data_IF_730149428902
#
_entry.id   IF_730149428902
#
_cell.length_a   1.000
_cell.length_b   1.000
_cell.length_c   1.000
_cell.angle_alpha   90.00
_cell.angle_beta   90.00
_cell.angle_gamma   90.00
#
_symmetry.space_group_name_H-M   'P 1'
#
loop_
_entity.id
_entity.type
_entity.pdbx_description
1 polymer ?
#
# COMPACT_ATOMS: atom_id res chain seq x y z
N UNK A 1 -35.34 -55.75 -26.84
CA UNK A 1 -33.63 -56.26 -26.34
C UNK A 1 -32.76 -55.46 -25.18
N UNK A 2 -33.58 -56.53 -24.11
CA UNK A 2 -32.80 -56.49 -22.78
C UNK A 2 -31.28 -56.37 -23.06
N UNK A 3 -30.62 -55.12 -22.68
CA UNK A 3 -29.13 -55.20 -22.19
C UNK A 3 -28.77 -55.66 -20.76
N UNK A 4 -28.58 -56.93 -20.93
CA UNK A 4 -27.83 -57.95 -20.00
C UNK A 4 -26.51 -56.84 -19.44
N UNK A 5 -26.06 -56.10 -18.66
CA UNK A 5 -24.87 -55.60 -18.23
C UNK A 5 -24.59 -56.52 -17.72
N UNK A 6 -23.41 -57.17 -17.57
CA UNK A 6 -22.84 -58.30 -17.14
C UNK A 6 -22.12 -57.93 -16.05
N UNK A 7 -22.61 -58.87 -14.75
CA UNK A 7 -22.27 -58.53 -13.50
C UNK A 7 -20.54 -57.94 -13.18
N UNK A 8 -20.11 -58.48 -14.02
CA UNK A 8 -18.86 -57.52 -13.86
C UNK A 8 -18.40 -56.54 -14.68
N UNK A 9 -19.05 -55.80 -15.16
CA UNK A 9 -19.00 -54.36 -15.05
C UNK A 9 -19.43 -53.77 -14.30
N UNK A 10 -20.56 -54.08 -13.55
CA UNK A 10 -20.69 -53.35 -12.34
C UNK A 10 -20.24 -53.32 -11.14
N UNK A 11 -19.30 -54.48 -11.08
CA UNK A 11 -18.30 -54.83 -9.94
C UNK A 11 -16.80 -54.17 -10.40
N UNK A 12 -16.83 -53.98 -11.66
CA UNK A 12 -15.90 -52.48 -12.65
C UNK A 12 -15.95 -51.34 -11.56
N UNK A 13 -16.87 -50.86 -12.13
CA UNK A 13 -17.59 -49.59 -12.15
C UNK A 13 -17.30 -49.06 -11.12
N UNK A 14 -17.96 -50.15 -9.58
CA UNK A 14 -18.04 -49.77 -8.27
C UNK A 14 -16.65 -49.80 -7.69
N UNK A 15 -15.65 -50.54 -7.82
CA UNK A 15 -14.15 -50.38 -7.71
C UNK A 15 -13.51 -49.63 -8.41
N UNK A 16 -13.99 -48.71 -9.11
CA UNK A 16 -12.99 -47.65 -9.93
C UNK A 16 -13.93 -45.96 -8.89
N UNK A 17 -15.19 -46.51 -9.08
CA UNK A 17 -15.67 -45.53 -7.55
C UNK A 17 -14.68 -45.15 -6.14
N UNK A 18 -15.31 -46.61 -5.60
CA UNK A 18 -14.41 -46.71 -4.44
C UNK A 18 -12.66 -46.78 -4.53
N UNK A 19 -11.87 -46.15 -5.30
CA UNK A 19 -10.14 -46.03 -5.44
C UNK A 19 -10.43 -44.37 -5.86
N UNK A 20 -11.34 -43.60 -6.28
CA UNK A 20 -10.98 -42.11 -5.77
C UNK A 20 -10.94 -41.67 -4.66
N UNK A 21 -9.49 -41.88 -3.83
CA UNK A 21 -9.45 -41.59 -3.02
C UNK A 21 -9.67 -39.53 -2.75
N UNK A 22 -9.68 -39.18 -1.90
CA UNK A 22 -9.48 -37.49 -2.08
C UNK A 22 -8.14 -37.53 -1.61
N UNK A 23 -7.42 -37.04 -2.86
CA UNK A 23 -5.74 -36.37 -2.42
C UNK A 23 -5.73 -35.71 -1.33
N UNK A 24 -5.50 -35.76 -0.19
CA UNK A 24 -4.98 -35.61 0.75
C UNK A 24 -3.58 -34.63 0.65
N UNK A 25 -3.51 -33.60 0.64
CA UNK A 25 -2.54 -32.88 -0.22
C UNK A 25 -2.53 -32.20 -1.30
N UNK A 26 -3.34 -32.06 -2.10
CA UNK A 26 -3.62 -30.93 -2.84
C UNK A 26 -3.50 -29.42 -2.28
N UNK A 27 -2.76 -28.29 -2.17
CA UNK A 27 -2.58 -27.57 -1.99
C UNK A 27 -4.12 -26.84 -2.35
N UNK A 28 -4.67 -26.57 -1.47
CA UNK A 28 -6.12 -25.73 -1.54
C UNK A 28 -5.62 -24.58 -2.43
N UNK A 29 -6.03 -24.76 -4.04
CA UNK A 29 -5.65 -23.58 -4.45
C UNK A 29 -6.15 -22.22 -4.14
N UNK A 30 -5.69 -21.90 -3.35
CA UNK A 30 -5.84 -20.28 -2.66
C UNK A 30 -6.86 -20.20 -4.55
N UNK A 31 -8.09 -20.02 -4.47
CA UNK A 31 -8.97 -19.11 -5.95
C UNK A 31 -8.03 -17.68 -5.28
N UNK A 32 -7.13 -17.32 -6.30
CA UNK A 32 -7.14 -15.88 -6.58
C UNK A 32 -8.63 -14.83 -6.81
N UNK A 33 -8.86 -14.29 -5.65
CA UNK A 33 -10.60 -13.20 -5.79
C UNK A 33 -10.80 -12.35 -7.21
N UNK A 34 -10.11 -13.04 -7.95
CA UNK A 34 -10.20 -12.44 -9.54
C UNK A 34 -11.60 -11.83 -9.48
N UNK A 35 -12.01 -12.74 -9.56
CA UNK A 35 -13.43 -12.11 -9.68
C UNK A 35 -13.95 -10.66 -8.81
N UNK A 36 -13.06 -10.39 -7.87
CA UNK A 36 -13.26 -9.00 -7.16
C UNK A 36 -12.90 -7.56 -8.69
N UNK A 37 -12.40 -7.85 -9.51
CA UNK A 37 -11.92 -7.31 -10.73
C UNK A 37 -12.66 -7.58 -11.98
N UNK A 38 -13.09 -8.44 -12.41
CA UNK A 38 -14.05 -9.06 -13.64
C UNK A 38 -15.50 -9.24 -13.16
N UNK A 39 -16.19 -8.78 -14.24
CA UNK A 39 -17.91 -9.34 -14.31
C UNK A 39 -17.89 -10.01 -15.54
N UNK A 40 -19.28 -10.91 -14.98
CA UNK A 40 -19.41 -11.99 -16.07
C UNK A 40 -20.25 -11.24 -16.95
N UNK A 41 -20.38 -11.42 -18.60
CA UNK A 41 -21.52 -11.22 -19.41
C UNK A 41 -21.49 -12.01 -20.74
N UNK A 42 -22.65 -12.60 -21.06
CA UNK A 42 -23.47 -13.38 -21.56
C UNK A 42 -23.37 -12.47 -23.31
N UNK A 43 -22.37 -12.64 -24.43
CA UNK A 43 -22.44 -12.02 -25.56
C UNK A 43 -23.02 -13.23 -26.60
N UNK A 44 -23.57 -12.92 -27.77
CA UNK A 44 -23.58 -14.06 -28.84
C UNK A 44 -22.48 -13.89 -29.42
N UNK A 45 -21.25 -15.05 -29.77
CA UNK A 45 -20.11 -15.12 -30.27
C UNK A 45 -20.23 -14.38 -32.19
N UNK A 46 -19.54 -13.28 -32.00
CA UNK A 46 -19.37 -13.13 -33.34
C UNK A 46 -19.24 -13.32 -34.60
N UNK A 47 -18.92 -14.97 -34.45
CA UNK A 47 -18.56 -15.89 -35.47
C UNK A 47 -19.31 -17.35 -35.42
N UNK A 48 -20.18 -17.64 -34.55
CA UNK A 48 -21.11 -18.78 -34.69
C UNK A 48 -22.56 -18.31 -33.64
N UNK A 49 -22.84 -17.46 -33.49
CA UNK A 49 -24.26 -16.70 -32.93
C UNK A 49 -24.75 -17.57 -31.64
N UNK A 50 -23.99 -18.73 -30.92
CA UNK A 50 -23.82 -19.01 -29.60
C UNK A 50 -23.86 -17.77 -28.51
N UNK A 51 -24.71 -18.09 -27.53
CA UNK A 51 -24.32 -17.56 -26.61
C UNK A 51 -23.17 -18.20 -25.47
N UNK A 52 -21.86 -17.20 -25.39
CA UNK A 52 -20.97 -17.41 -24.86
C UNK A 52 -20.80 -16.34 -23.35
N UNK A 53 -20.07 -17.62 -22.38
CA UNK A 53 -19.65 -16.58 -21.44
C UNK A 53 -18.44 -15.71 -21.65
N UNK A 54 -18.22 -14.69 -21.48
CA UNK A 54 -17.33 -13.85 -21.38
C UNK A 54 -16.86 -13.27 -20.06
N UNK A 55 -15.58 -13.08 -19.66
CA UNK A 55 -15.25 -12.35 -18.65
C UNK A 55 -14.57 -11.07 -18.39
N UNK A 56 -14.71 -9.64 -18.22
CA UNK A 56 -14.66 -8.52 -18.47
C UNK A 56 -13.91 -8.02 -17.38
N UNK A 57 -12.84 -7.22 -17.77
CA UNK A 57 -12.11 -6.94 -16.73
C UNK A 57 -12.46 -5.25 -16.37
N UNK A 58 -12.62 -4.95 -15.11
CA UNK A 58 -13.56 -3.79 -14.61
C UNK A 58 -12.62 -2.40 -15.37
N UNK A 59 -11.50 -3.15 -14.83
CA UNK A 59 -10.28 -1.71 -15.66
C UNK A 59 -9.43 -0.91 -16.28
N UNK A 60 -10.22 -2.33 -17.21
CA UNK A 60 -9.68 -1.62 -19.59
C UNK A 60 -10.59 -2.93 -20.25
N UNK A 61 -10.60 -2.19 -20.79
CA UNK A 61 -12.30 -1.77 -21.82
C UNK A 61 -11.93 -3.02 -22.83
N UNK A 62 -10.49 -3.01 -22.79
CA UNK A 62 -9.80 -3.82 -24.07
C UNK A 62 -9.74 -4.93 -24.36
N UNK A 63 -10.10 -5.79 -23.48
CA UNK A 63 -10.07 -7.67 -23.52
C UNK A 63 -11.27 -7.97 -23.05
N UNK A 64 -11.92 -8.76 -23.50
CA UNK A 64 -12.92 -10.12 -23.14
C UNK A 64 -12.41 -11.34 -23.02
N UNK A 65 -12.30 -11.92 -22.36
CA UNK A 65 -11.81 -13.48 -22.08
C UNK A 65 -13.19 -14.41 -22.07
N UNK A 66 -12.71 -15.31 -23.31
CA UNK A 66 -14.30 -16.55 -23.13
C UNK A 66 -14.05 -17.62 -21.78
N UNK A 67 -15.57 -17.48 -21.44
CA UNK A 67 -15.32 -18.52 -19.87
C UNK A 67 -16.57 -19.47 -19.84
N UNK A 68 -16.13 -20.59 -19.84
CA UNK A 68 -17.01 -21.80 -19.18
C UNK A 68 -17.27 -21.71 -17.59
N UNK A 69 -18.57 -21.84 -16.95
CA UNK A 69 -19.12 -21.49 -15.81
C UNK A 69 -18.06 -23.05 -15.26
N UNK A 70 -17.19 -23.09 -13.90
CA UNK A 70 -16.49 -23.70 -13.16
C UNK A 70 -14.66 -24.09 -14.15
N UNK A 71 -14.73 -23.27 -15.16
CA UNK A 71 -13.62 -23.89 -15.64
C UNK A 71 -12.57 -22.96 -14.92
N UNK A 72 -11.00 -22.97 -15.29
CA UNK A 72 -9.89 -22.46 -14.69
C UNK A 72 -10.09 -20.82 -15.04
N UNK A 73 -9.87 -20.37 -14.14
CA UNK A 73 -9.74 -18.67 -14.33
C UNK A 73 -7.84 -18.67 -14.27
N UNK A 74 -7.49 -19.09 -14.72
CA UNK A 74 -5.50 -18.81 -15.19
C UNK A 74 -5.51 -17.81 -16.17
N UNK A 75 -6.21 -17.99 -17.29
CA UNK A 75 -6.44 -17.04 -18.13
C UNK A 75 -6.29 -15.29 -17.77
N UNK A 76 -7.56 -15.33 -17.02
CA UNK A 76 -7.67 -13.68 -16.43
C UNK A 76 -6.73 -13.45 -15.53
N UNK A 77 -6.89 -14.37 -14.24
CA UNK A 77 -5.57 -14.30 -13.50
C UNK A 77 -4.43 -13.65 -13.62
N UNK A 78 -3.62 -14.48 -14.66
CA UNK A 78 -2.65 -14.08 -15.56
C UNK A 78 -2.96 -12.41 -16.60
N UNK A 79 -3.49 -11.71 -16.95
CA UNK A 79 -4.10 -10.73 -17.11
C UNK A 79 -4.30 -9.81 -16.41
N UNK A 80 -4.59 -10.30 -14.83
CA UNK A 80 -4.87 -9.31 -13.68
C UNK A 80 -3.78 -8.81 -13.12
N UNK A 81 -2.93 -9.67 -12.92
CA UNK A 81 -1.26 -9.19 -12.65
C UNK A 81 -0.22 -8.40 -13.84
N UNK A 82 -0.90 -8.43 -14.95
CA UNK A 82 -0.27 -7.39 -16.17
C UNK A 82 -1.35 -6.56 -16.66
N UNK A 83 -2.26 -5.89 -15.74
CA UNK A 83 -3.04 -5.29 -16.63
C UNK A 83 -2.88 -3.26 -16.42
N UNK A 84 -2.83 -3.29 -17.35
CA UNK A 84 -2.41 -1.62 -17.58
C UNK A 84 -3.56 -1.17 -16.30
N UNK A 85 -4.74 -1.09 -17.13
CA UNK A 85 -5.68 -0.31 -16.11
C UNK A 85 -5.84 -0.60 -15.10
N UNK A 86 -5.16 -2.00 -14.27
CA UNK A 86 -5.42 -1.77 -12.97
C UNK A 86 -4.51 -1.33 -12.22
N UNK A 87 -3.36 -1.00 -12.92
CA UNK A 87 -2.00 -0.23 -12.52
C UNK A 87 -2.40 0.76 -12.32
N UNK A 88 -2.42 1.63 -13.15
CA UNK A 88 -2.85 2.73 -13.27
C UNK A 88 -3.38 3.18 -12.47
N UNK A 89 -5.15 2.57 -11.90
CA UNK A 89 -6.13 2.95 -10.74
C UNK A 89 -5.06 2.77 -9.27
N UNK A 90 -4.55 1.71 -9.72
CA UNK A 90 -3.39 1.73 -8.28
C UNK A 90 -3.26 3.27 -8.47
N UNK A 91 -2.47 3.54 -9.14
CA UNK A 91 -1.13 4.50 -9.56
C UNK A 91 -2.55 5.74 -8.90
N UNK A 92 -3.10 5.72 -9.67
CA UNK A 92 -4.31 7.05 -9.23
C UNK A 92 -5.06 6.79 -7.74
N UNK A 93 -4.89 5.76 -7.51
CA UNK A 93 -5.51 5.72 -5.75
C UNK A 93 -5.16 6.15 -4.75
N UNK A 94 -3.25 5.91 -5.36
CA UNK A 94 -2.15 6.27 -4.42
C UNK A 94 -1.98 7.91 -4.53
N UNK A 95 -2.16 8.14 -5.37
CA UNK A 95 -2.12 10.07 -5.87
C UNK A 95 -3.42 10.35 -5.31
N UNK A 96 -4.43 9.72 -5.06
CA UNK A 96 -5.45 10.13 -4.46
C UNK A 96 -5.10 10.14 -3.33
N UNK A 97 -4.73 9.17 -2.20
CA UNK A 97 -4.48 9.30 -1.19
C UNK A 97 -3.69 9.98 -0.18
N UNK A 98 -2.72 10.49 -0.95
CA UNK A 98 -1.50 11.49 -0.95
C UNK A 98 -2.47 13.00 -1.11
N UNK A 99 -3.42 12.86 -1.94
CA UNK A 99 -3.87 14.19 -2.52
C UNK A 99 -4.84 14.62 -0.78
N UNK A 100 -5.17 13.14 -0.61
CA UNK A 100 -6.30 13.25 0.56
C UNK A 100 -5.31 13.77 1.96
N UNK A 101 -4.37 12.88 1.89
CA UNK A 101 -2.95 13.31 2.84
C UNK A 101 -3.28 15.23 3.07
N UNK A 102 -2.67 15.59 1.71
CA UNK A 102 -2.80 17.41 1.67
C UNK A 102 -3.79 17.72 1.93
N UNK A 103 -5.27 17.28 1.80
CA UNK A 103 -6.18 18.36 2.12
C UNK A 103 -6.54 18.24 3.55
N UNK A 104 -6.45 17.14 4.15
CA UNK A 104 -6.49 17.39 5.77
C UNK A 104 -5.44 18.36 6.27
N UNK A 105 -4.23 17.78 5.68
CA UNK A 105 -2.85 18.98 6.41
C UNK A 105 -3.27 20.80 5.38
N UNK A 106 -4.62 21.30 5.72
CA UNK A 106 -4.70 22.57 5.16
C UNK A 106 -3.83 23.36 5.07
N UNK A 107 -3.82 24.05 4.48
CA UNK A 107 -3.15 25.67 4.44
C UNK A 107 -2.21 26.03 5.41
N UNK A 108 -0.52 25.47 5.53
CA UNK A 108 0.32 25.97 6.22
C UNK A 108 1.73 25.87 4.92
N UNK A 109 1.92 27.17 4.61
CA UNK A 109 3.17 26.96 3.64
C UNK A 109 4.00 27.07 4.31
N UNK A 110 4.12 25.91 4.40
CA UNK A 110 5.73 24.60 4.76
C UNK A 110 6.59 24.32 3.86
N UNK A 111 7.89 24.40 3.89
CA UNK A 111 8.40 23.70 2.85
C UNK A 111 8.69 22.52 2.55
N UNK A 112 7.59 22.05 1.31
CA UNK A 112 7.35 20.20 0.86
C UNK A 112 8.97 19.59 0.79
N UNK A 113 9.63 19.15 1.21
CA UNK A 113 10.15 18.16 1.27
C UNK A 113 10.52 17.62 -0.17
N UNK A 114 10.84 18.47 -0.97
CA UNK A 114 11.96 18.16 -2.33
C UNK A 114 12.39 16.32 -2.77
N UNK A 115 11.51 15.65 -3.59
CA UNK A 115 11.49 14.22 -3.89
C UNK A 115 13.13 14.24 -4.03
N UNK A 116 14.23 15.18 -3.93
CA UNK A 116 15.99 14.80 -4.42
C UNK A 116 16.35 15.17 -3.15
N UNK A 117 15.78 15.94 -1.97
CA UNK A 117 17.02 16.35 -1.16
C UNK A 117 17.53 15.14 -0.30
N UNK A 118 18.69 14.48 -0.10
CA UNK A 118 19.10 13.09 0.65
C UNK A 118 18.92 13.41 2.08
N UNK A 119 18.42 12.73 2.50
CA UNK A 119 18.04 12.77 4.23
C UNK A 119 19.34 13.18 4.93
N UNK A 120 19.38 14.01 5.22
CA UNK A 120 20.55 14.62 6.27
C UNK A 120 19.74 14.58 7.94
N UNK A 121 20.17 13.98 8.82
CA UNK A 121 19.85 13.85 9.99
C UNK A 121 20.48 15.16 10.91
N UNK A 122 21.30 15.74 10.34
CA UNK A 122 21.91 17.33 11.17
C UNK A 122 20.61 18.28 11.11
N UNK A 123 20.30 18.22 9.67
CA UNK A 123 19.07 19.12 9.51
C UNK A 123 18.02 18.96 10.06
N UNK A 124 17.38 17.77 10.84
CA UNK A 124 16.48 17.19 11.24
C UNK A 124 16.91 17.34 12.72
N UNK A 125 18.11 17.39 13.45
CA UNK A 125 18.59 17.64 14.97
C UNK A 125 18.54 19.16 14.83
N UNK A 126 19.13 19.93 14.31
CA UNK A 126 19.00 21.46 14.30
C UNK A 126 17.62 21.91 14.32
N UNK A 127 16.72 21.51 13.39
CA UNK A 127 15.49 21.52 13.29
C UNK A 127 14.94 21.50 14.68
N UNK A 128 14.87 20.34 15.55
CA UNK A 128 14.62 19.75 16.88
C UNK A 128 15.01 20.50 17.63
N UNK A 129 16.41 21.02 18.03
CA UNK A 129 17.14 22.37 18.43
C UNK A 129 16.34 23.37 18.27
N UNK A 130 16.16 23.96 17.25
CA UNK A 130 15.31 25.36 17.56
C UNK A 130 14.46 25.15 18.23
N UNK A 131 13.49 24.00 17.41
CA UNK A 131 11.92 24.20 18.26
C UNK A 131 12.25 24.07 19.60
N UNK A 132 12.83 23.18 20.06
CA UNK A 132 13.22 23.18 21.67
C UNK A 132 14.04 24.65 21.89
N UNK A 133 14.54 25.09 21.91
CA UNK A 133 15.07 26.69 21.85
C UNK A 133 14.02 27.40 22.23
N UNK A 134 12.95 27.66 21.06
CA UNK A 134 11.78 28.40 20.93
C UNK A 134 10.83 28.21 21.83
N UNK A 135 10.70 27.02 21.93
CA UNK A 135 9.12 26.82 22.81
C UNK A 135 9.76 26.25 23.95
N UNK A 136 10.79 26.29 24.27
CA UNK A 136 11.33 25.69 25.69
C UNK A 136 11.10 24.06 26.26
N UNK A 137 10.72 23.57 25.05
CA UNK A 137 10.83 22.21 25.58
C UNK A 137 11.56 21.02 26.20
N UNK A 138 11.42 20.12 26.73
CA UNK A 138 12.11 19.84 28.09
C UNK A 138 13.22 18.48 26.62
N UNK A 139 14.35 18.87 26.72
CA UNK A 139 15.01 17.93 26.26
C UNK A 139 15.14 16.31 26.16
N UNK A 140 14.27 15.82 27.09
CA UNK A 140 13.43 14.45 27.48
C UNK A 140 12.68 14.48 26.15
N UNK A 141 12.09 15.17 25.51
CA UNK A 141 10.69 15.01 24.62
C UNK A 141 11.54 14.17 23.47
N UNK A 142 12.74 14.42 23.19
CA UNK A 142 13.33 13.66 21.75
C UNK A 142 13.45 11.82 22.41
N UNK A 143 13.52 12.06 23.26
CA UNK A 143 13.82 10.33 23.99
C UNK A 143 12.50 9.58 24.42
N UNK A 144 11.27 10.11 24.42
CA UNK A 144 9.99 9.73 23.96
C UNK A 144 9.53 8.64 22.88
N UNK A 145 8.84 7.57 23.79
CA UNK A 145 8.74 6.69 22.74
C UNK A 145 7.87 7.25 21.05
N UNK A 146 6.83 7.83 21.58
CA UNK A 146 5.40 8.74 20.68
C UNK A 146 6.07 9.76 19.48
N UNK A 147 7.28 10.40 19.95
CA UNK A 147 8.27 11.38 19.64
C UNK A 147 8.83 10.55 18.33
N UNK A 148 9.71 9.24 18.77
CA UNK A 148 10.39 8.50 17.82
C UNK A 148 9.52 7.79 16.98
N UNK A 149 8.33 7.00 17.28
CA UNK A 149 7.32 6.59 16.37
C UNK A 149 6.92 7.51 15.12
N UNK A 150 6.55 8.69 15.54
CA UNK A 150 6.36 9.94 14.47
C UNK A 150 7.29 10.37 13.86
N UNK A 151 8.44 10.34 14.31
CA UNK A 151 9.22 10.82 13.53
C UNK A 151 9.85 9.71 12.07
N UNK A 152 10.22 8.24 12.82
CA UNK A 152 10.54 6.71 12.01
C UNK A 152 9.39 7.29 11.14
N UNK A 153 8.12 7.35 11.13
CA UNK A 153 6.38 7.57 10.36
C UNK A 153 6.66 8.53 8.94
N UNK A 154 7.47 10.10 9.37
CA UNK A 154 8.21 11.01 8.55
C UNK A 154 8.94 10.78 7.61
N UNK A 155 9.96 9.98 8.11
CA UNK A 155 11.24 9.16 7.37
C UNK A 155 11.68 8.11 7.84
N UNK A 156 12.05 6.55 7.35
CA UNK A 156 12.14 5.32 8.05
C UNK A 156 13.90 5.38 7.92
N UNK A 157 14.71 6.62 7.51
CA UNK A 157 15.75 6.92 7.71
C UNK A 157 16.15 7.20 8.90
N UNK A 158 15.36 8.49 9.71
CA UNK A 158 15.44 8.55 10.86
C UNK A 158 15.81 7.62 12.00
N UNK A 159 17.10 8.31 12.98
CA UNK A 159 17.73 7.49 14.01
C UNK A 159 17.71 8.53 14.94
N UNK A 160 16.94 7.84 15.98
CA UNK A 160 16.63 8.34 17.28
C UNK A 160 17.91 9.51 17.77
N UNK A 161 17.62 10.48 18.38
CA UNK A 161 18.19 11.47 19.23
C UNK A 161 18.89 11.44 20.33
N UNK A 162 19.53 11.03 21.09
CA UNK A 162 19.94 11.09 22.48
C UNK A 162 19.76 12.44 23.26
N UNK A 163 19.53 12.50 24.37
CA UNK A 163 18.78 13.91 25.06
C UNK A 163 20.52 14.65 25.25
N UNK A 164 21.73 14.42 25.44
CA UNK A 164 22.84 14.27 25.24
C UNK A 164 23.59 15.18 24.02
N UNK A 165 23.21 14.41 22.81
CA UNK A 165 22.85 15.24 21.26
C UNK A 165 22.30 16.40 21.12
N UNK A 166 21.16 16.19 21.43
CA UNK A 166 20.43 17.34 21.29
C UNK A 166 20.59 18.97 22.55
N UNK A 167 20.65 18.31 24.00
CA UNK A 167 21.43 19.54 24.58
C UNK A 167 22.97 20.35 23.69
N UNK A 168 23.51 19.57 22.77
CA UNK A 168 24.48 20.05 22.49
C UNK A 168 24.29 21.14 21.04
N UNK A 169 23.49 20.60 20.31
CA UNK A 169 23.22 21.28 19.65
C UNK A 169 22.15 22.43 19.78
N UNK A 170 21.68 22.25 20.70
CA UNK A 170 20.78 23.63 21.54
C UNK A 170 21.85 24.88 21.77
N UNK A 171 22.77 24.17 22.29
CA UNK A 171 23.78 25.43 22.73
C UNK A 171 24.31 26.10 21.39
N UNK A 172 24.84 25.27 20.58
CA UNK A 172 24.99 25.87 18.97
C UNK A 172 24.21 26.29 18.41
N UNK A 173 22.99 26.26 18.21
CA UNK A 173 21.59 27.19 17.98
C UNK A 173 21.17 28.34 18.74
N UNK A 174 21.58 28.53 19.66
CA UNK A 174 21.73 29.29 20.86
C UNK A 174 22.46 30.39 20.66
N UNK A 175 23.80 30.26 20.25
CA UNK A 175 24.76 31.10 20.19
C UNK A 175 24.75 31.58 18.64
N UNK A 176 24.50 30.81 17.97
CA UNK A 176 24.33 31.48 16.46
C UNK A 176 23.30 32.33 16.24
N UNK A 177 22.38 32.27 17.04
CA UNK A 177 21.59 32.81 16.75
C UNK A 177 21.26 34.40 17.88
N UNK A 178 22.41 34.14 18.78
CA UNK A 178 22.80 35.54 19.55
C UNK A 178 23.47 36.40 18.24
N UNK A 179 24.51 35.18 17.80
CA UNK A 179 25.69 35.95 17.11
C UNK A 179 24.77 36.64 15.68
N UNK A 180 23.58 35.95 15.07
CA UNK A 180 22.69 36.75 14.14
C UNK A 180 21.87 38.08 14.46
N UNK A 181 21.86 38.59 16.19
CA UNK A 181 20.27 38.98 16.87
C UNK A 181 19.26 38.85 16.95
N UNK A 182 18.84 36.92 15.88
CA UNK A 182 17.90 37.25 16.00
C UNK A 182 17.37 36.45 17.09
N UNK A 183 17.84 36.37 18.33
CA UNK A 183 17.09 35.84 19.66
C UNK A 183 16.61 36.65 20.48
N UNK A 184 16.43 38.11 19.86
CA UNK A 184 15.94 39.10 20.90
C UNK A 184 14.59 39.26 20.13
N UNK A 185 14.73 39.20 18.57
CA UNK A 185 12.91 39.29 17.87
C UNK A 185 12.42 37.80 17.97
N UNK A 186 12.83 36.84 18.15
CA UNK A 186 12.28 35.52 18.94
C UNK A 186 12.04 35.79 20.27
N UNK A 187 12.77 36.42 21.12
CA UNK A 187 12.20 36.22 22.57
C UNK A 187 11.34 37.45 22.59
N UNK A 188 11.00 38.76 21.59
CA UNK A 188 10.22 39.69 21.80
C UNK A 188 9.11 38.99 21.31
N UNK A 189 8.72 38.35 19.91
CA UNK A 189 7.79 38.08 19.60
C UNK A 189 6.94 36.66 20.55
N UNK A 190 7.44 36.08 21.59
CA UNK A 190 6.98 35.03 22.59
C UNK A 190 6.37 35.66 23.62
N UNK A 191 6.91 36.98 23.83
CA UNK A 191 6.76 37.67 25.27
C UNK A 191 6.66 38.51 25.53
N UNK A 192 5.89 40.13 24.79
CA UNK A 192 6.06 40.89 24.31
C UNK A 192 4.31 41.37 23.74
N UNK A 193 3.60 40.22 23.50
CA UNK A 193 2.16 39.87 23.28
C UNK A 193 1.65 39.28 24.10
#
# INVERSE_FOLDING_TARGET
LVHVVSSEEEARERKRKKNKRPRANAHVRMSSDVWAHFHKVREPDEKTGEIVLKAVCNYCNDKKYAYKQGGSTSTIGRHHLKCKGYKSKMARDAIQTTLELRRINGTTSGPTMHPSIEYDQGIVKELIAKMICVHEYSFRMVEHEWFNILMKCMNPNYKPIGRKAIRAECMIVQDGLHRVGLWRTIWRRKYEV
#
